data_IF_960168935140
#
_entry.id   IF_960168935140
#
_cell.length_a   1.000
_cell.length_b   1.000
_cell.length_c   1.000
_cell.angle_alpha   90.00
_cell.angle_beta   90.00
_cell.angle_gamma   90.00
#
_symmetry.space_group_name_H-M   'P 1'
#
loop_
_entity.id
_entity.type
_entity.pdbx_description
1 polymer ?
#
# COMPACT_ATOMS: atom_id res chain seq x y z
N UNK A 1 4.29 10.11 1.76
CA UNK A 1 3.57 8.99 1.76
C UNK A 1 2.44 9.61 0.94
N UNK A 2 1.45 8.85 -0.21
CA UNK A 2 0.48 9.35 -0.79
C UNK A 2 -0.65 8.31 -0.95
N UNK A 3 -1.75 9.26 -0.79
CA UNK A 3 -2.84 7.77 -0.41
C UNK A 3 -4.57 8.69 -1.01
N UNK A 4 -5.30 8.00 -1.33
CA UNK A 4 -6.45 8.59 -1.39
C UNK A 4 -6.78 9.56 -0.25
N UNK A 5 -7.90 10.34 -0.75
CA UNK A 5 -8.29 11.60 0.21
C UNK A 5 -8.83 11.26 1.89
N UNK A 6 -9.85 10.33 1.17
CA UNK A 6 -10.56 9.81 2.33
C UNK A 6 -10.13 9.26 3.72
N UNK A 7 -8.84 8.78 3.37
CA UNK A 7 -7.80 8.02 4.54
C UNK A 7 -6.89 9.37 5.06
N UNK A 8 -6.47 10.29 4.60
CA UNK A 8 -5.63 11.07 5.25
C UNK A 8 -5.73 11.29 6.64
N UNK A 9 -7.18 11.51 7.23
CA UNK A 9 -7.01 11.74 8.92
C UNK A 9 -7.03 10.70 9.63
N UNK A 10 -7.44 9.18 9.06
CA UNK A 10 -6.72 8.37 10.17
C UNK A 10 -5.58 7.89 10.14
N UNK A 11 -4.69 8.03 8.62
CA UNK A 11 -3.42 7.83 8.83
C UNK A 11 -1.99 8.48 9.30
N UNK A 12 -2.99 10.36 9.23
CA UNK A 12 -1.96 11.10 9.90
C UNK A 12 -2.17 10.77 11.82
N UNK A 13 -2.95 10.66 12.27
CA UNK A 13 -3.14 10.00 13.48
C UNK A 13 -2.28 8.71 13.91
N UNK A 14 -2.39 7.81 13.07
CA UNK A 14 -1.55 6.06 13.21
C UNK A 14 0.13 6.36 13.32
N UNK A 15 0.56 7.12 11.79
CA UNK A 15 1.60 7.45 11.21
C UNK A 15 2.70 8.49 12.67
N UNK A 16 1.27 9.34 13.20
CA UNK A 16 2.56 10.00 14.18
C UNK A 16 2.44 9.15 15.80
N UNK A 17 2.01 8.46 16.09
CA UNK A 17 1.79 7.74 17.06
C UNK A 17 2.94 6.67 16.15
N UNK A 18 2.92 5.96 15.41
CA UNK A 18 4.27 4.85 14.84
C UNK A 18 5.41 5.87 14.78
N UNK A 19 5.84 7.35 14.78
CA UNK A 19 6.94 7.78 14.47
C UNK A 19 7.21 8.12 15.72
N UNK A 20 6.56 8.37 16.72
CA UNK A 20 7.20 8.54 18.19
C UNK A 20 7.65 7.38 19.21
N UNK A 21 6.58 6.21 18.15
CA UNK A 21 7.07 4.85 19.25
C UNK A 21 8.26 4.30 18.37
N UNK A 22 8.64 5.06 17.48
CA UNK A 22 10.16 4.37 16.71
C UNK A 22 11.14 5.55 16.36
N UNK A 23 11.03 6.65 17.79
CA UNK A 23 11.79 7.59 17.54
C UNK A 23 12.48 8.19 16.32
N UNK A 24 11.28 8.20 15.38
CA UNK A 24 11.64 9.12 14.11
C UNK A 24 11.44 10.45 14.42
N UNK A 25 12.46 10.93 14.34
CA UNK A 25 12.87 12.28 14.52
C UNK A 25 12.97 13.32 13.51
N UNK A 26 12.63 12.73 11.99
CA UNK A 26 12.20 13.11 10.69
C UNK A 26 10.89 13.82 11.08
N UNK A 27 10.71 14.12 9.38
CA UNK A 27 9.58 14.91 9.10
C UNK A 27 8.96 13.99 7.94
N UNK A 28 7.64 13.22 8.55
CA UNK A 28 6.88 12.40 7.72
C UNK A 28 5.73 13.47 6.49
N UNK A 29 5.76 13.64 5.29
CA UNK A 29 4.56 14.39 4.73
C UNK A 29 3.77 13.38 3.91
N UNK A 30 2.44 13.86 3.99
CA UNK A 30 1.30 13.35 3.70
C UNK A 30 0.62 13.58 2.70
N UNK A 31 0.39 13.02 1.60
CA UNK A 31 -0.28 13.79 0.28
C UNK A 31 -1.45 12.89 -0.24
N UNK A 32 -2.93 13.75 -0.01
CA UNK A 32 -3.54 13.07 -0.56
C UNK A 32 -3.79 13.51 -2.38
N UNK A 33 -4.29 12.19 -2.48
CA UNK A 33 -4.71 11.89 -4.38
C UNK A 33 -5.87 11.34 -4.26
N UNK A 34 -6.76 11.94 -4.64
CA UNK A 34 -8.32 11.21 -4.71
C UNK A 34 -8.01 10.33 -6.65
N UNK A 35 -7.54 10.41 -6.98
CA UNK A 35 -7.41 9.58 -7.90
C UNK A 35 -6.49 8.24 -7.74
N UNK A 36 -6.17 8.11 -6.84
CA UNK A 36 -5.70 6.99 -6.06
C UNK A 36 -6.34 5.67 -5.34
N UNK A 37 -6.76 4.99 -6.26
CA UNK A 37 -7.78 3.92 -5.31
C UNK A 37 -7.41 3.65 -3.80
N UNK A 38 -8.71 3.36 -3.45
CA UNK A 38 -8.96 3.17 -1.79
C UNK A 38 -8.31 2.52 -1.37
N UNK A 39 -7.64 2.32 -0.54
CA UNK A 39 -6.87 1.47 -0.30
C UNK A 39 -5.19 1.16 -0.18
N UNK A 40 -5.36 1.56 -1.86
CA UNK A 40 -3.22 1.73 -2.28
C UNK A 40 -2.81 3.14 -1.75
N UNK A 41 -1.36 3.14 -1.35
CA UNK A 41 -0.48 3.63 -1.48
C UNK A 41 0.80 4.29 -1.27
N UNK A 42 1.79 5.06 -1.76
CA UNK A 42 3.02 5.11 -2.13
C UNK A 42 3.96 5.82 -0.81
N UNK A 43 5.07 5.05 -0.56
CA UNK A 43 5.58 5.79 0.83
C UNK A 43 7.29 5.83 -0.34
N UNK A 44 7.90 6.95 -0.30
CA UNK A 44 8.95 7.35 -0.61
C UNK A 44 10.04 7.80 0.19
N UNK A 45 11.31 7.74 0.48
CA UNK A 45 12.57 8.29 1.06
C UNK A 45 13.73 8.51 -0.24
N UNK A 46 14.25 8.67 0.88
CA UNK A 46 15.62 9.13 -0.17
C UNK A 46 16.67 8.01 -1.00
N UNK A 47 16.18 6.61 -0.51
CA UNK A 47 16.93 5.11 -0.76
C UNK A 47 15.70 4.82 -1.79
N UNK A 48 14.59 5.20 -2.08
CA UNK A 48 13.73 4.36 -2.72
C UNK A 48 12.49 4.76 -2.36
N UNK A 49 11.28 3.59 -2.41
CA UNK A 49 10.17 3.94 -2.12
C UNK A 49 9.34 2.06 -2.01
N UNK A 50 8.07 2.54 -1.73
CA UNK A 50 7.13 1.12 -1.48
C UNK A 50 6.05 1.80 -2.04
N UNK A 51 5.30 0.47 -2.79
CA UNK A 51 3.85 1.10 -3.34
C UNK A 51 3.41 -0.85 -3.26
N UNK A 52 2.02 -0.10 -2.35
CA UNK A 52 0.96 -0.99 -2.30
C UNK A 52 -0.19 -0.49 -3.49
N UNK A 53 -0.21 -1.84 -4.40
CA UNK A 53 -1.00 -1.28 -5.74
C UNK A 53 -1.96 -2.82 -5.77
N UNK A 54 -3.37 -2.40 -4.99
CA UNK A 54 -3.60 -3.63 -4.71
C UNK A 54 -4.18 -4.56 -6.20
N UNK A 55 -4.93 -4.05 -7.64
CA UNK A 55 -4.80 -4.37 -8.40
C UNK A 55 -3.75 -5.36 -8.91
N UNK A 56 -2.40 -4.91 -8.90
CA UNK A 56 -1.31 -5.56 -9.26
C UNK A 56 -1.36 -6.85 -8.60
N UNK A 57 -1.44 -6.66 -7.18
CA UNK A 57 -0.80 -7.82 -6.36
C UNK A 57 -2.14 -9.22 -6.74
N UNK A 58 -3.59 -8.27 -6.52
CA UNK A 58 -4.66 -9.36 -7.11
C UNK A 58 -4.21 -10.51 -8.56
N UNK A 59 -3.47 -9.60 -9.27
CA UNK A 59 -3.37 -9.91 -10.59
C UNK A 59 -1.93 -11.25 -10.18
N UNK A 60 -0.99 -10.81 -9.70
CA UNK A 60 0.09 -11.44 -8.90
C UNK A 60 -0.10 -13.21 -8.43
N UNK A 61 -1.03 -12.94 -7.63
CA UNK A 61 -2.18 -13.80 -6.65
C UNK A 61 -2.68 -15.17 -7.52
N UNK A 62 -3.42 -14.03 -8.57
CA UNK A 62 -4.02 -15.37 -9.52
C UNK A 62 -3.24 -15.83 -10.77
N UNK A 63 -1.74 -15.28 -10.74
CA UNK A 63 -0.99 -15.95 -11.78
C UNK A 63 0.26 -17.05 -10.77
N UNK A 64 -0.40 -16.54 -9.31
CA UNK A 64 0.77 -17.54 -8.69
C UNK A 64 0.06 -19.30 -8.36
N UNK A 65 -1.78 -18.46 -8.26
CA UNK A 65 -2.72 -19.94 -8.26
C UNK A 65 -2.58 -20.96 -9.68
N UNK A 66 -2.50 -19.65 -10.80
CA UNK A 66 -2.98 -20.65 -12.04
C UNK A 66 -1.36 -21.59 -12.02
N UNK A 67 -0.07 -20.89 -11.95
CA UNK A 67 1.07 -21.32 -11.62
C UNK A 67 0.75 -22.77 -11.29
N UNK A 68 0.27 -23.15 -9.62
CA UNK A 68 0.46 -24.48 -9.34
C UNK A 68 -1.27 -25.39 -8.91
N UNK A 69 -2.11 -24.51 -9.87
CA UNK A 69 -3.80 -25.17 -10.11
C UNK A 69 -3.07 -26.42 -10.93
N UNK A 70 -2.90 -27.47 -10.25
CA UNK A 70 -3.77 -28.30 -11.42
C UNK A 70 -5.35 -28.33 -11.24
N UNK A 71 -5.66 -28.00 -12.30
CA UNK A 71 -7.27 -28.19 -12.67
C UNK A 71 -7.37 -29.38 -13.37
N UNK A 72 -7.86 -30.31 -12.77
CA UNK A 72 -8.02 -31.65 -14.09
C UNK A 72 -9.61 -31.06 -14.50
N UNK A 73 -9.40 -31.73 -15.83
CA UNK A 73 -10.45 -31.09 -16.77
C UNK A 73 -12.01 -31.87 -15.94
N UNK A 74 -12.99 -31.02 -16.05
CA UNK A 74 -14.43 -31.58 -15.96
C UNK A 74 -14.62 -33.08 -16.94
N UNK A 75 -14.71 -33.92 -16.03
CA UNK A 75 -15.47 -34.92 -16.76
C UNK A 75 -16.96 -35.15 -17.18
#
# INVERSE_FOLDING_TARGET
>A
VRLHDSLLDPLRERLDAVAAGAGFEGRIVILADPAMPVGDCRVEWADGGIERDTDRLWRDIEAALARHAVIPPPQ
#
